data_IF_522520562206
#
_entry.id   IF_522520562206
#
_cell.length_a   1.000
_cell.length_b   1.000
_cell.length_c   1.000
_cell.angle_alpha   90.00
_cell.angle_beta   90.00
_cell.angle_gamma   90.00
#
_symmetry.space_group_name_H-M   'P 1'
#
loop_
_entity.id
_entity.type
_entity.pdbx_description
1 polymer ?
#
# COMPACT_ATOMS: atom_id res chain seq x y z
N UNK A 1 -13.67 25.19 4.30
CA UNK A 1 -13.40 24.63 4.15
C UNK A 1 -13.06 24.07 3.69
N UNK A 2 -13.07 23.11 3.96
CA UNK A 2 -12.48 21.71 3.50
C UNK A 2 -11.64 21.48 4.12
N UNK A 3 -11.05 22.18 4.31
CA UNK A 3 -9.98 21.21 4.61
C UNK A 3 -9.61 20.57 5.96
N UNK A 4 -10.55 20.80 6.81
CA UNK A 4 -10.19 19.47 8.11
C UNK A 4 -11.02 17.96 7.66
N UNK A 5 -11.16 18.09 6.82
CA UNK A 5 -11.66 16.46 6.93
C UNK A 5 -10.74 15.92 5.87
N UNK A 6 -9.56 16.59 5.27
CA UNK A 6 -8.72 16.01 4.15
C UNK A 6 -7.46 15.87 4.71
N UNK A 7 -7.27 16.71 5.89
CA UNK A 7 -6.35 16.28 7.33
C UNK A 7 -6.49 15.13 7.97
N UNK A 8 -7.35 14.86 8.56
CA UNK A 8 -7.49 13.74 9.13
C UNK A 8 -7.91 12.87 8.56
N UNK A 9 -7.68 12.50 7.51
CA UNK A 9 -8.01 11.27 6.54
C UNK A 9 -6.99 10.47 5.71
N UNK A 10 -5.71 11.30 5.31
CA UNK A 10 -4.81 10.60 4.49
C UNK A 10 -3.65 10.51 5.62
N UNK A 11 -2.68 9.73 4.76
CA UNK A 11 -1.70 9.28 5.70
C UNK A 11 -0.85 8.87 4.81
N UNK A 12 0.58 9.17 4.95
CA UNK A 12 1.46 8.85 4.07
C UNK A 12 2.54 7.97 4.48
N UNK A 13 2.22 6.41 4.17
CA UNK A 13 3.23 5.20 4.82
C UNK A 13 4.48 5.24 4.22
N UNK A 14 5.87 5.42 5.36
CA UNK A 14 6.82 5.56 5.01
C UNK A 14 7.30 4.48 4.01
N UNK A 15 8.07 4.12 2.83
CA UNK A 15 8.37 3.27 2.33
C UNK A 15 9.80 2.89 2.03
N UNK A 16 10.58 2.09 2.48
CA UNK A 16 11.92 1.69 2.37
C UNK A 16 12.77 0.95 1.54
N UNK A 17 11.98 1.14 0.38
CA UNK A 17 12.77 0.09 -0.98
C UNK A 17 14.28 -0.66 -0.81
N UNK A 18 14.89 0.04 0.55
CA UNK A 18 16.09 -0.38 0.30
C UNK A 18 16.16 -1.53 1.35
N UNK A 19 15.07 -1.78 2.18
CA UNK A 19 15.02 -2.73 2.72
C UNK A 19 13.86 -3.98 2.44
N UNK A 20 13.70 -3.78 1.11
CA UNK A 20 13.01 -5.06 -0.02
C UNK A 20 13.77 -6.54 0.30
N UNK A 21 13.28 -7.61 0.74
CA UNK A 21 11.62 -7.59 1.20
C UNK A 21 11.57 -7.24 2.24
N UNK A 22 10.18 -6.54 2.79
CA UNK A 22 10.15 -6.47 4.27
C UNK A 22 8.80 -6.51 4.46
N UNK A 23 8.34 -6.11 5.58
CA UNK A 23 6.78 -6.93 6.07
C UNK A 23 5.92 -5.40 7.22
N UNK A 24 5.43 -4.75 7.19
CA UNK A 24 4.82 -3.72 8.29
C UNK A 24 3.55 -4.17 8.31
N UNK A 25 3.21 -4.14 9.67
CA UNK A 25 1.88 -4.46 10.51
C UNK A 25 0.89 -2.85 10.26
N UNK A 26 -0.03 -2.92 10.01
CA UNK A 26 -1.09 -2.14 9.89
C UNK A 26 -2.67 -2.45 10.59
N UNK A 27 -2.61 -1.41 11.57
CA UNK A 27 -4.42 -1.49 12.46
C UNK A 27 -4.97 -0.61 11.73
N UNK A 28 -6.50 -1.41 10.88
CA UNK A 28 -7.56 -0.56 10.24
C UNK A 28 -8.39 -1.45 10.39
N UNK A 29 -9.72 -0.03 11.09
CA UNK A 29 -10.80 -0.17 11.79
C UNK A 29 -10.40 -1.47 13.06
N UNK A 30 -9.82 -1.89 13.78
CA UNK A 30 -9.71 -2.85 14.90
C UNK A 30 -8.96 -3.90 13.99
N UNK A 31 -8.67 -4.22 13.25
CA UNK A 31 -8.13 -5.60 12.14
C UNK A 31 -6.34 -5.29 12.52
N UNK A 32 -5.82 -6.47 12.54
CA UNK A 32 -4.41 -5.90 12.39
C UNK A 32 -3.91 -6.75 10.86
N UNK A 33 -3.29 -6.29 10.09
CA UNK A 33 -2.93 -6.40 8.78
C UNK A 33 -1.45 -6.66 8.35
N UNK A 34 -0.94 -7.06 8.75
CA UNK A 34 0.24 -7.21 7.31
C UNK A 34 0.59 -7.11 5.83
N UNK A 35 1.30 -6.13 5.77
CA UNK A 35 1.90 -5.84 4.40
C UNK A 35 3.32 -6.06 3.92
N UNK A 36 3.57 -6.89 3.44
CA UNK A 36 4.87 -7.43 2.72
C UNK A 36 5.04 -6.96 1.27
N UNK A 37 6.33 -6.40 0.76
CA UNK A 37 6.80 -5.78 -0.30
C UNK A 37 7.96 -6.31 -0.75
N UNK A 38 7.58 -6.29 -1.93
CA UNK A 38 8.46 -7.06 -2.75
C UNK A 38 8.88 -6.30 -4.44
N UNK A 39 10.00 -6.79 -4.69
CA UNK A 39 10.68 -6.06 -5.97
C UNK A 39 10.55 -7.01 -7.21
N UNK A 40 9.99 -6.56 -8.26
CA UNK A 40 11.05 -7.33 -9.66
C UNK A 40 12.26 -6.65 -10.26
N UNK A 41 13.35 -6.83 -9.79
CA UNK A 41 14.07 -6.69 -10.76
C UNK A 41 14.26 -6.71 -12.39
N UNK A 42 13.87 -7.41 -12.71
CA UNK A 42 13.96 -8.02 -14.55
C UNK A 42 12.83 -7.06 -14.79
N UNK A 43 11.97 -6.70 -14.57
CA UNK A 43 10.59 -6.11 -15.05
C UNK A 43 10.58 -4.67 -14.22
N UNK A 44 11.25 -4.41 -13.33
CA UNK A 44 11.39 -2.84 -12.80
C UNK A 44 9.47 -2.65 -12.08
N UNK A 45 9.26 -3.38 -11.23
CA UNK A 45 8.02 -2.97 -10.25
C UNK A 45 8.04 -3.71 -9.38
N UNK A 46 7.34 -3.25 -8.20
CA UNK A 46 6.91 -3.43 -6.99
C UNK A 46 5.77 -4.62 -6.75
N UNK A 47 5.41 -5.72 -6.01
CA UNK A 47 4.33 -6.36 -5.44
C UNK A 47 4.03 -6.21 -4.07
N UNK A 48 2.89 -6.55 -3.53
CA UNK A 48 2.66 -6.63 -2.02
C UNK A 48 1.63 -7.65 -1.97
N UNK A 49 2.06 -8.30 -0.56
CA UNK A 49 1.14 -9.28 -0.42
C UNK A 49 0.17 -9.14 1.10
N UNK A 50 -0.82 -9.27 1.33
CA UNK A 50 -1.91 -8.94 2.63
C UNK A 50 -2.21 -10.20 2.95
N UNK A 51 -1.73 -10.08 4.52
CA UNK A 51 -2.27 -11.08 5.34
C UNK A 51 -2.85 -10.39 6.28
N UNK A 52 -4.22 -11.14 7.11
CA UNK A 52 -4.75 -10.85 7.93
C UNK A 52 -3.55 -11.64 9.49
N UNK A 53 -4.06 -10.99 10.32
CA UNK A 53 -2.93 -10.94 11.57
C UNK A 53 -4.40 -11.64 12.48
N UNK A 54 -4.51 -12.96 13.10
CA UNK A 54 -5.50 -13.07 14.06
C UNK A 54 -4.78 -14.24 15.23
N UNK A 55 -4.85 -14.23 16.08
CA UNK A 55 -4.59 -15.06 17.55
C UNK A 55 -3.23 -15.82 17.00
N UNK A 56 -2.36 -14.57 16.72
CA UNK A 56 -0.83 -14.80 16.22
C UNK A 56 -0.35 -15.37 14.76
N UNK A 57 -1.76 -15.64 14.18
CA UNK A 57 -1.40 -16.35 12.83
C UNK A 57 -1.32 -15.40 11.69
N UNK A 58 -0.58 -15.76 10.73
CA UNK A 58 -1.17 -15.16 9.59
C UNK A 58 -2.10 -15.77 8.21
N UNK A 59 -3.00 -15.05 8.31
CA UNK A 59 -3.40 -15.44 6.72
C UNK A 59 -3.65 -15.33 5.68
N UNK A 60 -3.52 -15.95 4.82
CA UNK A 60 -3.16 -14.71 3.80
C UNK A 60 -4.81 -14.09 2.90
N UNK A 61 -4.18 -13.11 2.46
CA UNK A 61 -5.57 -12.09 1.50
C UNK A 61 -5.49 -12.28 0.00
N UNK A 62 -4.07 -11.76 0.35
CA UNK A 62 -4.17 -11.34 -1.75
C UNK A 62 -1.98 -11.86 -1.54
N UNK A 63 -2.10 -12.15 -2.66
CA UNK A 63 -0.69 -12.74 -3.11
C UNK A 63 0.18 -12.26 -4.16
N UNK A 64 1.22 -11.31 -3.80
CA UNK A 64 1.97 -10.53 -5.16
C UNK A 64 0.88 -9.68 -6.04
N UNK A 65 0.10 -9.02 -5.45
CA UNK A 65 -0.47 -7.91 -6.16
C UNK A 65 0.91 -7.01 -6.63
N UNK A 66 0.44 -5.94 -7.99
CA UNK A 66 1.37 -5.24 -8.39
C UNK A 66 0.85 -3.91 -8.21
N UNK A 67 1.60 -3.09 -7.48
CA UNK A 67 1.23 -1.63 -7.35
C UNK A 67 1.42 -0.94 -8.18
N UNK A 68 0.06 -0.36 -8.77
CA UNK A 68 0.48 0.39 -9.92
C UNK A 68 0.12 1.59 -9.35
N UNK A 69 0.27 2.73 -10.43
CA UNK A 69 0.27 3.96 -10.28
C UNK A 69 -1.60 4.81 -9.86
N UNK A 70 -1.96 5.30 -9.09
CA UNK A 70 -3.15 5.87 -9.12
C UNK A 70 -4.61 4.45 -8.75
N UNK A 71 -3.84 3.57 -8.38
CA UNK A 71 -4.86 2.35 -8.33
C UNK A 71 -5.01 1.78 -7.22
N UNK A 72 -5.70 1.36 -6.53
CA UNK A 72 -6.12 1.08 -5.06
C UNK A 72 -5.70 -0.17 -5.14
N UNK A 73 -4.59 -0.64 -4.16
CA UNK A 73 -3.91 -1.66 -3.93
C UNK A 73 -4.84 -2.50 -3.15
N UNK A 74 -5.36 -4.03 -3.45
CA UNK A 74 -5.83 -4.91 -2.85
C UNK A 74 -7.47 -4.59 -2.89
N UNK A 75 -7.71 -3.60 -3.88
CA UNK A 75 -9.49 -3.34 -3.91
C UNK A 75 -10.25 -3.95 -3.99
N UNK A 76 -9.87 -5.10 -5.09
CA UNK A 76 -10.71 -6.44 -5.09
C UNK A 76 -11.13 -6.71 -3.37
N UNK A 77 -10.18 -7.38 -3.00
CA UNK A 77 -10.29 -7.80 -1.24
C UNK A 77 -11.25 -6.80 -0.42
N UNK A 78 -10.73 -5.54 -0.90
CA UNK A 78 -11.36 -4.50 0.04
C UNK A 78 -12.91 -4.61 -0.06
N UNK A 79 -13.17 -4.36 -1.55
CA UNK A 79 -15.05 -4.61 -1.68
C UNK A 79 -15.46 -5.86 -0.41
N UNK A 80 -15.10 -6.90 -0.54
CA UNK A 80 -15.61 -8.13 0.28
C UNK A 80 -15.28 -7.66 1.77
N UNK A 81 -14.26 -6.90 2.37
CA UNK A 81 -13.87 -7.00 3.43
C UNK A 81 -13.59 -5.69 3.95
N UNK A 82 -14.78 -4.77 4.59
CA UNK A 82 -14.69 -3.28 4.50
C UNK A 82 -13.08 -3.02 5.73
N UNK A 83 -12.98 -3.48 6.61
CA UNK A 83 -12.18 -3.04 6.91
C UNK A 83 -10.65 -3.18 6.93
N UNK A 84 -10.38 -3.93 5.56
CA UNK A 84 -8.80 -3.75 4.55
C UNK A 84 -8.56 -2.27 4.24
N UNK A 85 -7.67 -1.71 4.64
CA UNK A 85 -7.51 -0.42 4.36
C UNK A 85 -7.16 0.36 3.34
N UNK A 86 -7.83 0.85 2.67
CA UNK A 86 -7.63 1.72 1.49
C UNK A 86 -6.18 2.36 1.05
N UNK A 87 -5.50 1.40 0.44
CA UNK A 87 -4.30 2.32 0.28
C UNK A 87 -4.18 2.33 -1.30
N UNK A 88 -3.57 3.62 -1.59
CA UNK A 88 -3.46 3.86 -3.18
C UNK A 88 -1.93 4.23 -3.53
N UNK A 89 -1.46 4.02 -4.27
CA UNK A 89 -0.11 4.89 -4.72
C UNK A 89 -0.55 5.87 -5.60
N UNK A 90 0.16 6.94 -5.38
CA UNK A 90 0.21 8.00 -5.75
C UNK A 90 1.25 8.68 -6.11
N UNK A 91 0.97 9.77 -7.32
CA UNK A 91 2.39 10.33 -7.57
C UNK A 91 2.38 11.68 -7.25
N UNK A 92 3.14 13.04 -6.91
CA UNK A 92 2.49 14.19 -6.45
C UNK A 92 3.13 15.12 -7.98
N UNK A 93 3.66 14.13 -8.64
CA UNK A 93 4.51 14.62 -9.89
C UNK A 93 3.56 14.73 -11.14
N UNK A 94 3.60 15.68 -11.60
CA UNK A 94 2.83 15.69 -13.08
C UNK A 94 3.14 14.37 -13.95
N UNK A 95 4.62 14.21 -14.33
CA UNK A 95 5.17 13.56 -15.16
C UNK A 95 5.31 12.11 -15.19
N UNK A 96 5.15 11.81 -14.09
CA UNK A 96 5.08 10.24 -13.55
C UNK A 96 4.14 9.33 -14.43
N UNK A 97 4.03 8.83 -15.24
CA UNK A 97 3.74 7.83 -16.31
C UNK A 97 3.80 6.25 -15.18
N UNK A 98 4.47 6.00 -14.93
CA UNK A 98 4.50 4.55 -14.09
C UNK A 98 5.36 4.67 -12.40
N UNK A 99 5.22 3.51 -11.93
CA UNK A 99 6.28 3.09 -10.44
C UNK A 99 7.45 2.40 -10.76
N UNK A 100 8.21 2.76 -10.79
CA UNK A 100 9.83 2.58 -10.84
C UNK A 100 10.57 2.18 -9.78
N UNK A 101 11.63 1.75 -9.86
CA UNK A 101 12.63 1.65 -8.47
C UNK A 101 12.90 3.23 -8.63
N UNK A 102 13.26 4.06 -9.18
CA UNK A 102 13.97 4.91 -9.05
C UNK A 102 12.59 6.12 -8.56
N UNK A 103 11.43 6.00 -8.17
CA UNK A 103 10.52 7.16 -8.34
C UNK A 103 9.78 6.60 -6.91
N UNK A 104 9.66 5.69 -6.61
CA UNK A 104 9.45 4.87 -5.52
C UNK A 104 9.77 5.55 -4.36
N UNK A 105 8.71 6.08 -3.20
CA UNK A 105 9.19 6.48 -2.25
C UNK A 105 9.66 8.29 -2.48
N UNK A 106 9.92 8.62 -3.71
CA UNK A 106 10.25 9.90 -3.88
C UNK A 106 9.09 10.71 -4.43
N UNK A 107 9.24 10.61 -5.74
CA UNK A 107 7.65 10.86 -6.51
C UNK A 107 6.34 10.71 -6.18
N UNK A 108 6.32 9.40 -6.05
CA UNK A 108 5.31 7.80 -5.69
C UNK A 108 5.52 7.30 -4.07
N UNK A 109 4.31 7.91 -3.69
CA UNK A 109 3.88 7.68 -1.90
C UNK A 109 2.54 6.90 -2.36
N UNK A 110 3.21 5.78 -1.07
CA UNK A 110 2.02 4.88 -0.15
C UNK A 110 1.16 5.64 0.32
N UNK A 111 -0.34 6.09 0.25
CA UNK A 111 -1.30 6.55 0.81
C UNK A 111 -2.19 6.04 1.30
N UNK A 112 -2.89 6.13 2.58
CA UNK A 112 -3.58 5.11 3.37
C UNK A 112 -4.80 6.41 3.35
N UNK A 113 -6.12 6.15 2.84
CA UNK A 113 -7.53 7.04 2.95
C UNK A 113 -8.21 6.31 4.26
N UNK A 114 -8.22 7.20 5.50
CA UNK A 114 -9.17 6.27 6.28
C UNK A 114 -10.51 7.33 6.21
#
# INVERSE_FOLDING_TARGET
>A
MIKEYETDEILVLPFFKEKIPYEITYDSHGSLFAIAFFYNQDYDFFTADLYRLENGEKKIIAFGEKMMLNQVLFETQAELNPDIPAIILLSFYENTERISWDNMGKEVELVVIE
#
